data_IF_612356993840
#
_entry.id   IF_612356993840
#
_cell.length_a   1.000
_cell.length_b   1.000
_cell.length_c   1.000
_cell.angle_alpha   90.00
_cell.angle_beta   90.00
_cell.angle_gamma   90.00
#
_symmetry.space_group_name_H-M   'P 1'
#
loop_
_entity.id
_entity.type
_entity.pdbx_description
1 polymer ?
#
# COMPACT_ATOMS: atom_id res chain seq x y z
N UNK A 1 -3.62 1.86 11.39
CA UNK A 1 -4.36 1.64 9.91
C UNK A 1 -5.51 0.75 10.43
N UNK A 2 -6.62 1.15 9.79
CA UNK A 2 -7.04 2.30 8.79
C UNK A 2 -7.20 3.64 9.96
N UNK A 3 -7.95 4.50 9.40
CA UNK A 3 -8.11 5.72 10.27
C UNK A 3 -9.69 6.78 9.72
N UNK A 4 -10.20 6.92 10.84
CA UNK A 4 -11.75 8.03 10.55
C UNK A 4 -11.14 9.31 10.24
N UNK A 5 -11.58 10.28 9.65
CA UNK A 5 -11.63 11.57 9.21
C UNK A 5 -12.80 12.44 9.74
N UNK A 6 -12.97 13.43 10.84
CA UNK A 6 -14.32 14.00 10.69
C UNK A 6 -14.64 14.69 10.04
N UNK A 7 -13.61 15.45 9.09
CA UNK A 7 -13.88 16.54 8.35
C UNK A 7 -14.49 16.03 6.89
N UNK A 8 -14.27 14.39 7.02
CA UNK A 8 -14.39 13.63 5.52
C UNK A 8 -15.44 12.17 5.93
N UNK A 9 -16.50 12.53 6.53
CA UNK A 9 -17.78 11.85 7.20
C UNK A 9 -18.20 10.51 6.02
N UNK A 10 -18.10 10.96 4.73
CA UNK A 10 -18.20 10.24 3.92
C UNK A 10 -17.32 8.75 3.14
N UNK A 11 -16.07 9.05 3.98
CA UNK A 11 -15.40 8.11 3.85
C UNK A 11 -15.13 7.46 4.84
N UNK A 12 -15.67 6.12 5.00
CA UNK A 12 -15.94 5.03 6.39
C UNK A 12 -14.12 4.90 6.71
N UNK A 13 -13.16 4.68 5.79
CA UNK A 13 -12.03 4.76 6.52
C UNK A 13 -10.86 4.38 5.66
N UNK A 14 -10.02 6.02 5.92
CA UNK A 14 -8.62 6.20 5.28
C UNK A 14 -7.67 5.30 5.55
N UNK A 15 -7.05 4.85 5.07
CA UNK A 15 -5.87 4.08 4.41
C UNK A 15 -4.48 4.46 3.72
N UNK A 16 -3.43 4.16 4.05
CA UNK A 16 -1.95 4.49 3.46
C UNK A 16 -2.26 3.12 2.59
N UNK A 17 -1.80 3.26 1.49
CA UNK A 17 -1.33 2.27 0.56
C UNK A 17 0.26 2.70 -0.12
N UNK A 18 0.88 1.74 -0.71
CA UNK A 18 2.35 1.57 -1.17
C UNK A 18 1.95 2.01 -2.91
N UNK A 19 2.69 3.09 -3.43
CA UNK A 19 2.80 3.47 -4.55
C UNK A 19 2.91 2.22 -5.77
N UNK A 20 2.42 1.61 -6.69
CA UNK A 20 2.63 1.22 -7.68
C UNK A 20 2.20 1.42 -9.18
N UNK A 21 2.10 2.82 -9.26
CA UNK A 21 1.61 3.47 -10.38
C UNK A 21 2.22 2.13 -11.78
N UNK A 22 2.94 1.91 -11.75
CA UNK A 22 3.88 0.91 -13.20
C UNK A 22 4.47 -0.15 -12.62
N UNK A 23 4.64 -1.18 -13.73
CA UNK A 23 5.70 -2.47 -13.61
C UNK A 23 6.80 -1.94 -12.83
N UNK A 24 7.52 -0.88 -12.62
CA UNK A 24 9.01 -0.79 -12.14
C UNK A 24 8.49 0.25 -10.88
N UNK A 25 7.56 0.80 -10.44
CA UNK A 25 7.32 0.94 -8.81
C UNK A 25 6.75 -0.17 -8.30
N UNK A 26 5.65 -0.72 -8.84
CA UNK A 26 5.39 -1.85 -8.17
C UNK A 26 6.59 -2.86 -7.84
N UNK A 27 6.75 -3.45 -8.35
CA UNK A 27 8.36 -4.45 -8.42
C UNK A 27 9.64 -3.69 -7.48
N UNK A 28 9.68 -2.37 -6.77
CA UNK A 28 10.79 -1.88 -6.12
C UNK A 28 9.48 -2.09 -4.39
N UNK A 29 8.31 -2.38 -4.45
CA UNK A 29 7.32 -2.86 -3.29
C UNK A 29 7.64 -4.38 -3.07
N UNK A 30 7.82 -5.15 -3.76
CA UNK A 30 7.82 -6.94 -3.75
C UNK A 30 9.62 -7.00 -3.89
N UNK A 31 10.24 -6.46 -3.01
CA UNK A 31 11.23 -6.85 -2.77
C UNK A 31 11.65 -8.09 -1.69
N UNK A 32 12.18 -9.12 -1.78
CA UNK A 32 12.93 -10.40 -0.60
C UNK A 32 12.67 -9.31 0.70
N UNK A 33 13.39 -8.00 0.92
CA UNK A 33 13.76 -7.33 2.02
C UNK A 33 12.26 -6.74 2.52
N UNK A 34 11.80 -6.55 1.88
CA UNK A 34 10.51 -5.56 2.38
C UNK A 34 9.11 -6.85 2.34
N UNK A 35 9.57 -8.01 1.62
CA UNK A 35 8.25 -9.51 2.17
C UNK A 35 8.90 -9.56 3.53
N UNK A 36 10.19 -10.00 3.40
CA UNK A 36 10.67 -10.33 5.19
C UNK A 36 10.46 -9.56 6.26
N UNK A 37 10.44 -8.28 6.15
CA UNK A 37 10.10 -7.09 6.82
C UNK A 37 8.80 -7.87 7.26
N UNK A 38 7.78 -7.28 6.73
CA UNK A 38 6.53 -7.30 6.49
C UNK A 38 5.63 -8.79 7.17
N UNK A 39 6.50 -10.01 7.10
CA UNK A 39 6.32 -10.86 7.56
C UNK A 39 6.84 -11.06 9.68
N UNK A 40 8.14 -10.92 9.55
CA UNK A 40 8.50 -10.56 10.61
C UNK A 40 7.58 -9.80 11.42
N UNK A 41 7.32 -8.51 10.97
CA UNK A 41 6.72 -7.31 11.58
C UNK A 41 5.69 -8.05 12.15
N UNK A 42 4.21 -9.19 11.32
CA UNK A 42 3.50 -9.48 11.24
C UNK A 42 2.16 -8.29 10.81
N UNK A 43 3.12 -7.52 9.90
CA UNK A 43 2.27 -6.39 9.25
C UNK A 43 1.16 -6.80 8.21
N UNK A 44 0.37 -5.68 7.63
CA UNK A 44 -0.05 -5.57 6.12
C UNK A 44 0.04 -4.28 5.63
N UNK A 45 0.21 -5.18 4.44
CA UNK A 45 0.37 -3.97 3.04
C UNK A 45 -0.58 -4.25 2.01
N UNK A 46 -0.80 -2.78 1.69
CA UNK A 46 -2.17 -2.38 0.55
C UNK A 46 -0.92 -1.76 -0.72
N UNK A 47 -1.41 -2.75 -1.51
CA UNK A 47 -0.56 -2.15 -2.68
C UNK A 47 -1.86 -2.26 -4.14
N UNK A 48 -1.41 -0.90 -4.69
CA UNK A 48 -2.34 -0.28 -5.87
C UNK A 48 -1.06 -0.68 -7.27
N UNK A 49 -1.89 -0.54 -8.34
CA UNK A 49 -0.97 -0.55 -9.19
C UNK A 49 -2.16 -0.74 -10.92
N UNK A 50 -1.09 0.12 -11.70
CA UNK A 50 -2.41 0.17 -13.42
C UNK A 50 -1.50 -0.74 -14.39
N UNK A 51 -1.77 -2.06 -14.52
CA UNK A 51 -1.57 -3.08 -15.41
C UNK A 51 -1.16 -2.76 -16.76
N UNK A 52 -1.90 -1.42 -17.28
CA UNK A 52 -1.71 -0.85 -18.44
C UNK A 52 -0.07 -0.50 -18.32
N UNK A 53 0.33 -0.38 -17.56
CA UNK A 53 2.12 0.51 -17.71
C UNK A 53 2.44 -0.18 -17.33
N UNK A 54 3.54 -1.01 -18.22
CA UNK A 54 5.03 -1.61 -18.77
C UNK A 54 5.08 -2.95 -17.79
N UNK A 55 3.78 -3.06 -18.05
CA UNK A 55 3.80 -5.23 -17.21
C UNK A 55 3.53 -5.77 -18.26
N UNK A 56 3.18 -5.53 -19.89
CA UNK A 56 3.35 -6.53 -21.14
C UNK A 56 4.24 -5.32 -22.15
N UNK A 57 4.56 -6.52 -22.78
CA UNK A 57 5.80 -5.39 -23.68
C UNK A 57 5.78 -6.44 -25.04
N UNK A 58 4.94 -6.36 -26.14
CA UNK A 58 5.09 -6.99 -27.10
C UNK A 58 4.13 -8.51 -26.97
N UNK A 59 3.17 -8.53 -25.54
CA UNK A 59 2.01 -9.53 -25.77
C UNK A 59 2.89 -10.47 -25.00
N UNK A 60 4.05 -9.97 -24.05
CA UNK A 60 4.87 -10.74 -22.95
C UNK A 60 4.52 -10.31 -21.63
N UNK A 61 4.74 -10.80 -20.93
CA UNK A 61 4.71 -10.37 -19.51
C UNK A 61 6.00 -10.14 -19.04
N UNK A 62 6.51 -9.14 -18.46
CA UNK A 62 7.46 -8.76 -17.98
C UNK A 62 8.05 -9.98 -16.81
N UNK A 63 9.34 -10.56 -17.39
CA UNK A 63 9.87 -11.86 -16.45
C UNK A 63 9.77 -11.22 -15.25
N UNK A 64 10.24 -10.39 -14.72
CA UNK A 64 10.88 -9.74 -13.25
C UNK A 64 9.22 -9.99 -12.54
N UNK A 65 8.29 -9.39 -13.12
CA UNK A 65 6.68 -9.40 -12.43
C UNK A 65 6.36 -10.51 -12.29
N UNK A 66 6.45 -11.63 -13.18
CA UNK A 66 5.91 -12.74 -12.90
C UNK A 66 7.07 -14.15 -11.73
N UNK A 67 8.07 -13.80 -12.03
CA UNK A 67 9.22 -14.31 -10.78
C UNK A 67 8.55 -13.81 -9.35
N UNK A 68 8.48 -11.99 -9.19
CA UNK A 68 8.15 -11.62 -8.18
C UNK A 68 6.56 -11.90 -7.51
N UNK A 69 5.70 -12.29 -8.28
CA UNK A 69 4.59 -12.55 -8.03
C UNK A 69 3.99 -14.18 -7.29
N UNK A 70 5.44 -15.24 -8.27
CA UNK A 70 5.35 -16.32 -7.90
C UNK A 70 5.60 -16.86 -6.50
N UNK A 71 7.08 -15.12 -6.41
CA UNK A 71 7.68 -15.53 -4.98
C UNK A 71 6.78 -15.36 -4.23
N UNK A 72 5.76 -14.15 -4.06
CA UNK A 72 5.04 -13.39 -3.00
C UNK A 72 3.97 -14.77 -3.01
N UNK A 73 3.73 -15.56 -4.10
CA UNK A 73 2.10 -16.35 -3.94
C UNK A 73 2.84 -17.65 -3.21
N UNK A 74 4.50 -18.07 -3.04
CA UNK A 74 4.79 -18.66 -2.12
C UNK A 74 4.74 -18.70 -0.54
N UNK A 75 4.88 -17.65 -0.23
CA UNK A 75 4.62 -17.09 1.06
C UNK A 75 3.89 -17.55 2.00
N UNK A 76 3.85 -17.42 3.43
CA UNK A 76 2.90 -17.98 3.90
C UNK A 76 2.18 -16.28 4.27
N UNK A 77 1.51 -16.20 3.16
CA UNK A 77 0.93 -14.45 3.27
C UNK A 77 -1.28 -14.44 3.43
N UNK A 78 -1.65 -13.85 4.04
CA UNK A 78 -3.41 -13.42 3.65
C UNK A 78 -3.48 -12.37 3.03
N UNK A 79 -3.37 -12.66 1.13
CA UNK A 79 -3.76 -11.91 0.02
C UNK A 79 -5.44 -11.90 0.51
N UNK A 80 -5.71 -10.71 0.92
CA UNK A 80 -7.31 -10.07 0.29
C UNK A 80 -7.20 -9.54 -0.21
N UNK A 81 -8.48 -8.80 -0.65
CA UNK A 81 -9.02 -7.22 -1.14
C UNK A 81 -8.95 -6.29 0.11
N UNK A 82 -8.44 -5.14 -0.34
CA UNK A 82 -8.49 -4.09 0.81
C UNK A 82 -9.50 -3.90 1.47
N UNK A 83 -10.72 -3.40 1.03
CA UNK A 83 -12.01 -4.09 1.74
C UNK A 83 -12.04 -4.86 3.01
N UNK A 84 -11.52 -6.36 3.18
CA UNK A 84 -11.47 -7.32 3.89
C UNK A 84 -10.20 -7.00 5.00
N UNK A 85 -9.43 -6.21 4.45
CA UNK A 85 -8.18 -5.81 5.45
C UNK A 85 -8.72 -5.10 6.52
N UNK A 86 -9.19 -3.86 5.45
CA UNK A 86 -9.68 -3.02 6.49
C UNK A 86 -10.72 -3.05 7.60
N UNK A 87 -11.19 -4.26 7.40
CA UNK A 87 -13.11 -4.29 8.31
C UNK A 87 -12.05 -5.68 9.05
N UNK A 88 -11.47 -6.34 9.13
CA UNK A 88 -11.07 -7.07 10.03
C UNK A 88 -10.50 -6.02 10.88
N UNK A 89 -9.49 -4.92 10.14
CA UNK A 89 -8.32 -4.28 11.56
C UNK A 89 -9.60 -3.39 12.03
N UNK A 90 -10.69 -2.79 11.54
CA UNK A 90 -11.71 -2.49 12.09
C UNK A 90 -11.96 -3.44 13.15
N UNK A 91 -12.62 -4.51 13.18
CA UNK A 91 -12.67 -5.84 14.40
C UNK A 91 -12.02 -5.67 15.23
N UNK A 92 -10.70 -5.36 15.23
CA UNK A 92 -9.74 -5.63 16.13
C UNK A 92 -9.79 -4.69 17.23
N UNK A 93 -9.35 -3.28 16.30
CA UNK A 93 -8.88 -2.00 17.10
C UNK A 93 -9.74 -1.08 16.76
N UNK A 94 -11.08 -1.24 16.48
CA UNK A 94 -11.82 -0.43 15.71
C UNK A 94 -11.38 1.01 15.07
N UNK A 95 -11.78 1.99 14.16
CA UNK A 95 -11.04 3.06 13.46
C UNK A 95 -10.47 3.92 14.80
N UNK A 96 -9.14 4.56 14.28
CA UNK A 96 -8.46 5.54 15.38
C UNK A 96 -9.40 6.76 14.18
N UNK A 97 -9.42 8.02 15.26
CA UNK A 97 -10.05 9.25 14.91
C UNK A 97 -8.68 10.16 14.22
N UNK A 98 -8.96 10.58 13.34
CA UNK A 98 -7.71 11.41 12.88
C UNK A 98 -7.95 12.88 13.83
N UNK A 99 -7.14 13.15 14.46
CA UNK A 99 -6.76 14.24 15.44
C UNK A 99 -5.96 15.37 14.44
N UNK A 100 -6.11 16.23 14.98
CA UNK A 100 -5.75 17.78 14.28
C UNK A 100 -4.33 17.76 14.50
N UNK A 101 -3.94 17.62 15.40
CA UNK A 101 -2.01 17.29 15.67
C UNK A 101 -1.88 15.71 14.86
N UNK A 102 -2.07 14.78 14.74
CA UNK A 102 -1.98 13.82 13.54
C UNK A 102 -1.98 14.26 12.23
N UNK A 103 -2.93 15.24 12.14
CA UNK A 103 -3.21 16.06 10.71
C UNK A 103 -2.34 16.40 9.78
N UNK A 104 -1.72 17.60 11.10
CA UNK A 104 -0.57 18.16 10.63
C UNK A 104 0.57 17.52 10.63
N UNK A 105 0.74 16.39 11.38
CA UNK A 105 2.08 16.04 11.12
C UNK A 105 2.23 15.13 9.96
N UNK A 106 0.93 14.16 9.16
CA UNK A 106 0.38 14.08 7.56
C UNK A 106 0.85 14.55 6.94
N UNK A 107 0.36 16.04 7.04
CA UNK A 107 0.46 17.43 6.39
C UNK A 107 2.16 17.58 5.54
N UNK A 108 2.48 17.98 6.93
CA UNK A 108 3.90 18.52 6.92
C UNK A 108 4.82 17.08 6.54
N UNK A 109 4.78 15.73 6.88
CA UNK A 109 5.34 14.64 6.02
C UNK A 109 5.18 15.20 4.62
N UNK A 110 4.24 15.36 4.26
CA UNK A 110 3.79 15.49 2.46
C UNK A 110 4.56 16.11 1.85
N UNK A 111 4.16 17.36 2.61
CA UNK A 111 5.15 18.89 2.12
C UNK A 111 6.43 18.28 1.89
N UNK A 112 7.05 17.92 2.59
CA UNK A 112 8.49 17.29 3.07
C UNK A 112 8.97 16.29 1.72
N UNK A 113 7.97 14.98 1.65
CA UNK A 113 8.00 14.51 0.41
C UNK A 113 7.94 15.13 -1.04
N UNK A 114 7.50 16.19 -1.33
CA UNK A 114 6.76 16.89 -2.28
C UNK A 114 8.35 17.77 -2.46
N UNK A 115 8.68 18.61 -1.33
CA UNK A 115 9.54 19.59 -1.42
C UNK A 115 11.41 18.81 -1.77
N UNK A 116 11.21 17.50 -1.28
CA UNK A 116 12.12 16.31 -1.58
C UNK A 116 12.23 15.77 -3.26
N UNK A 117 11.40 15.08 -3.19
CA UNK A 117 10.91 14.70 -4.38
C UNK A 117 10.54 15.25 -5.45
N UNK A 118 10.10 16.39 -5.27
CA UNK A 118 8.89 17.29 -7.03
C UNK A 118 8.12 16.68 -7.14
N UNK A 119 6.98 16.58 -7.90
CA UNK A 119 5.46 16.17 -8.15
C UNK A 119 5.56 14.28 -8.51
N UNK A 120 4.59 13.66 -8.01
CA UNK A 120 4.59 12.92 -7.92
C UNK A 120 4.03 11.85 -9.30
#
# INVERSE_FOLDING_TARGET
MPYYDPDRPSVRAWFAASEGANCRSFLKTLTEKTMEQLEEGGGASIVYTHFGLGFVEQGRLEATFVARMRRLASRPGWFVPAGTLLSYLEGQRGLTELTPAWRRRLEWRWLREKLLRGTS
#
